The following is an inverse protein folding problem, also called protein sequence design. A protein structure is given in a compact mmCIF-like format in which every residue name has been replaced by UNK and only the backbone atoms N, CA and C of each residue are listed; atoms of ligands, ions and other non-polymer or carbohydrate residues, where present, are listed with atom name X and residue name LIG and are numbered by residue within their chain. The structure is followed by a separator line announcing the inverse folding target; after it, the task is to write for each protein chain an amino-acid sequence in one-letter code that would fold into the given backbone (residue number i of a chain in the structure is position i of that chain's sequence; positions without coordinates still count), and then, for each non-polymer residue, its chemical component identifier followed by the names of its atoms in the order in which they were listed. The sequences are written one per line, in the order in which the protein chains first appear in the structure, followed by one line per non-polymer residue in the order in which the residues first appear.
data_IF_803150598903
#
_entry.id   IF_803150598903
#
_cell.length_a   1.000
_cell.length_b   1.000
_cell.length_c   1.000
_cell.angle_alpha   90.00
_cell.angle_beta   90.00
_cell.angle_gamma   90.00
#
_symmetry.space_group_name_H-M   'P 1'
#
loop_
_entity.id
_entity.type
_entity.pdbx_description
1 polymer ?
#
# COMPACT_ATOMS: atom_id res chain seq x y z
N UNK A 1 -29.89 -15.30 -24.14
CA UNK A 1 -28.52 -14.97 -23.68
C UNK A 1 -28.15 -13.61 -23.32
N UNK A 2 -28.97 -12.66 -23.79
CA UNK A 2 -28.10 -10.89 -23.96
C UNK A 2 -28.39 -10.22 -22.58
N UNK A 3 -29.04 -11.45 -21.95
CA UNK A 3 -29.51 -10.39 -20.43
C UNK A 3 -28.09 -10.95 -19.64
N UNK A 4 -27.55 -12.11 -19.98
CA UNK A 4 -26.46 -12.12 -19.03
C UNK A 4 -25.32 -11.84 -19.56
N UNK A 5 -25.03 -11.72 -20.73
CA UNK A 5 -23.85 -11.07 -21.51
C UNK A 5 -23.50 -9.28 -21.20
N UNK A 6 -24.75 -8.65 -21.07
CA UNK A 6 -24.95 -7.28 -20.32
C UNK A 6 -24.96 -7.34 -19.15
N UNK A 7 -24.96 -8.51 -18.04
CA UNK A 7 -24.95 -8.59 -16.68
C UNK A 7 -23.59 -8.71 -16.45
N UNK A 8 -22.73 -9.62 -16.67
CA UNK A 8 -21.41 -9.33 -17.05
C UNK A 8 -20.17 -8.14 -17.31
N UNK A 9 -20.24 -7.50 -18.65
CA UNK A 9 -20.00 -6.34 -19.21
C UNK A 9 -19.88 -5.41 -17.96
N UNK A 10 -20.77 -5.03 -17.18
CA UNK A 10 -20.91 -4.46 -16.59
C UNK A 10 -21.05 -5.06 -15.28
N UNK A 11 -20.16 -5.84 -14.32
CA UNK A 11 -19.92 -6.41 -13.23
C UNK A 11 -18.91 -5.16 -12.61
N UNK A 12 -17.70 -4.85 -13.07
CA UNK A 12 -17.50 -4.00 -12.21
C UNK A 12 -17.48 -2.60 -12.07
N UNK A 13 -18.84 -1.84 -12.80
CA UNK A 13 -19.91 -0.99 -12.26
C UNK A 13 -20.55 -1.42 -11.15
N UNK A 14 -20.85 -2.80 -10.64
CA UNK A 14 -21.62 -2.90 -9.55
C UNK A 14 -20.46 -3.12 -7.99
N UNK A 15 -19.47 -3.04 -8.14
CA UNK A 15 -18.53 -3.59 -7.47
C UNK A 15 -18.12 -2.60 -6.78
N UNK A 16 -18.10 -1.96 -5.27
CA UNK A 16 -18.02 -0.95 -4.71
C UNK A 16 -16.47 -1.31 -4.22
N UNK A 17 -15.62 -0.27 -4.70
CA UNK A 17 -14.20 -0.73 -3.75
C UNK A 17 -13.89 -0.46 -2.39
N UNK A 18 -15.07 -0.13 -1.81
CA UNK A 18 -14.49 -0.18 -0.25
C UNK A 18 -15.17 -1.05 0.50
N UNK A 19 -14.60 -2.19 1.26
CA UNK A 19 -14.47 -3.04 1.81
C UNK A 19 -15.82 -2.50 3.21
N UNK A 20 -15.03 -2.00 4.15
CA UNK A 20 -15.76 -1.57 4.89
C UNK A 20 -15.98 -0.04 5.46
N UNK A 21 -16.05 0.82 5.81
CA UNK A 21 -16.23 2.23 6.27
C UNK A 21 -16.72 2.26 7.94
N UNK A 22 -15.58 2.50 7.99
CA UNK A 22 -15.82 3.30 9.75
C UNK A 22 -15.22 5.02 9.80
N UNK A 23 -16.34 5.25 9.71
CA UNK A 23 -16.52 6.92 9.90
C UNK A 23 -15.87 7.79 8.48
N UNK A 24 -15.05 8.41 9.04
CA UNK A 24 -14.18 9.02 8.01
C UNK A 24 -12.91 8.11 7.63
N UNK A 25 -12.60 6.67 7.91
CA UNK A 25 -11.35 5.89 7.29
C UNK A 25 -12.86 4.55 6.53
N UNK A 26 -11.88 4.68 5.29
CA UNK A 26 -12.63 3.52 4.34
C UNK A 26 -11.33 2.50 3.99
N UNK A 27 -11.76 1.23 4.54
CA UNK A 27 -10.94 0.13 3.96
C UNK A 27 -11.27 -0.22 3.29
N UNK A 28 -10.40 -0.40 1.86
CA UNK A 28 -10.54 -0.69 0.50
C UNK A 28 -10.23 -2.12 0.24
N UNK A 29 -10.82 -2.52 -0.65
CA UNK A 29 -10.25 -4.17 -1.52
C UNK A 29 -8.92 -4.32 -1.76
N UNK A 30 -7.90 -3.33 -2.19
CA UNK A 30 -6.61 -3.09 -2.46
C UNK A 30 -6.05 -3.21 -1.55
N UNK A 31 -6.07 -2.43 -0.26
CA UNK A 31 -5.34 -2.56 0.59
C UNK A 31 -5.34 -3.69 1.22
N UNK A 32 -6.77 -4.82 1.39
CA UNK A 32 -6.73 -6.09 1.70
C UNK A 32 -5.91 -6.84 0.84
N UNK A 33 -6.11 -6.66 -0.49
CA UNK A 33 -4.58 -7.17 -0.95
C UNK A 33 -3.28 -7.04 -1.05
N UNK A 34 -3.09 -6.23 -0.63
CA UNK A 34 -1.73 -5.82 0.17
C UNK A 34 -1.27 -6.26 0.84
N UNK A 35 -2.30 -6.18 1.95
CA UNK A 35 -2.38 -7.16 3.16
C UNK A 35 -1.77 -8.64 3.07
N UNK A 36 -2.78 -9.12 2.32
CA UNK A 36 -2.72 -10.67 1.78
C UNK A 36 -1.45 -11.25 1.39
N UNK A 37 -0.95 -10.52 -0.24
CA UNK A 37 0.12 -10.32 -0.87
C UNK A 37 1.13 -10.48 0.05
N UNK A 38 1.58 -9.60 1.27
CA UNK A 38 2.70 -9.61 2.32
C UNK A 38 2.30 -10.52 2.89
N UNK A 39 1.22 -11.07 3.79
CA UNK A 39 1.05 -12.73 4.59
C UNK A 39 1.28 -13.59 3.47
N UNK A 40 1.10 -13.61 2.20
CA UNK A 40 0.90 -14.90 1.76
C UNK A 40 2.90 -15.05 1.02
N UNK A 41 3.84 -14.48 1.03
CA UNK A 41 5.02 -14.05 1.14
C UNK A 41 5.74 -14.29 1.72
N UNK A 42 5.53 -13.65 2.92
CA UNK A 42 6.18 -13.96 4.12
C UNK A 42 5.80 -15.74 5.05
N UNK A 43 4.69 -16.28 4.44
CA UNK A 43 4.34 -17.46 5.11
C UNK A 43 5.02 -18.63 4.50
N UNK A 44 5.25 -18.24 3.11
CA UNK A 44 5.78 -18.95 1.85
C UNK A 44 7.41 -18.94 2.30
N UNK A 45 7.86 -17.55 2.45
CA UNK A 45 9.59 -17.79 2.68
C UNK A 45 9.78 -18.93 3.84
N UNK A 46 8.96 -18.23 5.08
CA UNK A 46 8.97 -18.96 6.48
C UNK A 46 9.10 -20.36 6.31
N UNK A 47 7.83 -20.69 5.60
CA UNK A 47 7.82 -22.61 5.28
C UNK A 47 9.10 -22.85 4.21
N UNK A 48 9.43 -22.10 3.51
CA UNK A 48 11.17 -22.53 2.85
C UNK A 48 12.48 -22.43 3.60
N UNK A 49 12.18 -21.61 4.88
CA UNK A 49 13.46 -21.35 5.54
C UNK A 49 13.64 -22.79 6.49
N UNK A 50 12.19 -22.71 6.69
CA UNK A 50 11.94 -23.93 7.57
C UNK A 50 12.61 -25.49 7.07
N UNK A 51 11.72 -25.84 5.82
CA UNK A 51 12.25 -26.98 4.45
C UNK A 51 13.10 -27.08 4.56
N UNK A 52 14.31 -26.23 4.05
CA UNK A 52 15.05 -26.43 3.36
C UNK A 52 16.55 -25.80 4.35
N UNK A 53 16.27 -25.97 5.49
CA UNK A 53 17.16 -25.88 6.61
C UNK A 53 18.87 -25.11 6.01
N UNK A 54 18.48 -24.33 5.27
CA UNK A 54 19.77 -23.49 4.93
C UNK A 54 19.88 -21.94 5.81
N UNK A 55 20.91 -21.14 5.32
CA UNK A 55 21.24 -20.11 6.26
C UNK A 55 20.19 -18.99 6.61
N UNK A 56 19.08 -19.11 5.54
CA UNK A 56 18.03 -18.46 5.91
C UNK A 56 17.08 -19.15 7.37
N UNK A 57 17.20 -18.48 8.41
CA UNK A 57 16.85 -18.58 9.35
C UNK A 57 15.19 -17.82 9.52
N UNK A 58 14.60 -18.10 10.46
CA UNK A 58 13.32 -17.29 10.37
C UNK A 58 13.62 -15.68 11.01
N UNK A 59 14.46 -15.68 11.77
CA UNK A 59 14.67 -14.43 12.31
C UNK A 59 15.25 -13.23 10.99
N UNK A 60 16.12 -13.86 9.61
CA UNK A 60 16.68 -13.03 8.94
C UNK A 60 15.26 -12.96 8.14
N UNK A 61 14.40 -13.89 7.69
CA UNK A 61 12.82 -13.76 7.18
C UNK A 61 12.17 -12.46 7.70
N UNK A 62 12.28 -12.61 8.75
CA UNK A 62 11.27 -11.24 9.98
C UNK A 62 11.74 -10.03 9.48
N UNK A 63 13.26 -10.26 9.90
CA UNK A 63 13.97 -8.54 9.54
C UNK A 63 14.18 -8.12 8.10
N UNK A 64 14.38 -9.04 7.40
CA UNK A 64 14.00 -8.79 5.60
C UNK A 64 12.62 -8.29 5.31
N UNK A 65 11.60 -9.01 5.58
CA UNK A 65 10.06 -8.96 5.60
C UNK A 65 9.73 -7.37 6.22
N UNK A 66 9.97 -6.85 7.47
CA UNK A 66 10.18 -5.78 8.09
C UNK A 66 10.61 -4.85 7.72
N UNK A 67 11.92 -4.55 6.88
CA UNK A 67 12.68 -3.61 6.16
C UNK A 67 12.00 -3.51 4.55
N UNK A 68 11.64 -4.55 4.22
CA UNK A 68 11.35 -4.60 2.73
C UNK A 68 9.83 -3.71 2.88
N UNK A 69 9.02 -3.99 3.91
CA UNK A 69 7.64 -3.34 3.81
C UNK A 69 7.89 -1.49 4.35
N UNK A 70 9.33 -1.42 5.37
CA UNK A 70 9.76 -0.59 5.43
C UNK A 70 9.79 0.66 3.89
N UNK A 71 11.21 -0.15 3.57
CA UNK A 71 11.38 0.36 1.95
C UNK A 71 10.30 0.75 1.34
N UNK A 72 9.67 -0.43 0.82
CA UNK A 72 8.18 -0.15 -0.15
C UNK A 72 7.29 1.12 0.40
N UNK A 73 7.09 1.43 1.43
CA UNK A 73 6.61 2.29 1.86
C UNK A 73 6.84 3.49 1.55
N UNK A 74 8.31 3.78 2.31
CA UNK A 74 8.92 4.96 2.24
C UNK A 74 9.23 5.23 0.81
N UNK A 75 10.20 4.38 0.19
CA UNK A 75 10.36 4.38 -1.24
C UNK A 75 9.76 4.72 -2.07
N UNK A 76 7.54 4.42 -2.22
CA UNK A 76 6.88 4.73 -2.89
C UNK A 76 6.50 6.56 -2.47
N UNK A 77 6.26 6.56 -1.33
CA UNK A 77 6.20 7.64 -0.91
C UNK A 77 7.05 8.94 -1.27
N UNK A 78 8.37 8.90 -1.15
CA UNK A 78 9.18 9.45 -1.59
C UNK A 78 9.56 9.59 -3.10
N UNK A 79 9.17 8.41 -3.88
CA UNK A 79 9.41 8.86 -4.93
C UNK A 79 8.29 9.50 -5.83
N UNK A 80 6.74 9.20 -4.88
CA UNK A 80 5.76 10.30 -5.32
C UNK A 80 6.11 11.79 -5.07
N UNK A 81 6.62 12.30 -4.05
CA UNK A 81 7.08 13.44 -3.70
C UNK A 81 8.08 13.90 -4.60
N UNK A 82 9.20 13.24 -5.25
CA UNK A 82 10.24 13.30 -6.35
C UNK A 82 9.78 13.52 -7.16
N UNK A 83 8.99 12.46 -8.04
CA UNK A 83 8.93 12.38 -9.52
C UNK A 83 7.58 13.12 -10.10
N UNK A 84 6.43 13.31 -8.70
CA UNK A 84 5.28 13.67 -9.27
C UNK A 84 4.71 15.27 -9.10
N UNK A 85 5.05 15.19 -7.46
CA UNK A 85 4.40 16.64 -6.82
C UNK A 85 5.64 17.35 -5.90
N UNK A 86 6.88 17.73 -6.91
CA UNK A 86 7.54 18.19 -5.54
C UNK A 86 7.38 19.31 -4.71
N UNK A 87 6.93 20.41 -6.42
CA UNK A 87 6.56 22.09 -5.19
C UNK A 87 5.59 22.00 -4.33
N UNK A 88 4.54 20.92 -4.41
CA UNK A 88 3.45 21.40 -3.25
C UNK A 88 4.41 20.84 -1.86
N UNK A 89 5.36 19.36 -2.05
CA UNK A 89 5.71 19.23 -0.48
C UNK A 89 6.92 20.09 -0.06
N UNK A 90 7.46 21.15 -1.14
CA UNK A 90 8.47 22.16 -0.41
C UNK A 90 7.74 22.74 0.34
N UNK A 91 6.51 23.24 0.13
CA UNK A 91 5.48 24.23 0.58
C UNK A 91 5.08 23.41 1.79
N UNK A 92 4.68 22.37 1.84
CA UNK A 92 4.16 21.19 2.98
C UNK A 92 5.23 19.98 3.37
N UNK A 93 6.17 20.20 3.93
CA UNK A 93 6.99 18.82 4.27
C UNK A 93 6.89 18.10 5.27
N UNK A 94 5.71 18.27 5.75
CA UNK A 94 5.21 17.30 6.80
C UNK A 94 3.81 16.56 6.45
N UNK A 95 3.59 17.36 5.24
CA UNK A 95 2.69 16.37 5.00
C UNK A 95 2.99 15.05 3.75
N UNK A 96 4.71 14.99 3.93
CA UNK A 96 5.52 13.92 3.69
C UNK A 96 4.91 12.66 4.01
N UNK A 97 4.52 12.80 5.50
CA UNK A 97 4.51 11.13 6.24
C UNK A 97 3.58 11.40 7.02
N UNK A 98 2.52 12.47 7.15
CA UNK A 98 1.54 12.21 7.90
C UNK A 98 0.29 12.21 6.96
N UNK A 99 -0.87 11.57 7.73
CA UNK A 99 -2.20 11.52 7.07
C UNK A 99 -2.97 12.81 6.99
N UNK A 100 -2.34 13.68 7.85
CA UNK A 100 -3.49 15.05 7.13
C UNK A 100 -2.48 16.12 6.55
N UNK A 101 -3.63 16.74 6.41
CA UNK A 101 -3.48 18.19 5.36
C UNK A 101 -3.35 19.04 6.41
N UNK A 102 -2.50 20.13 6.57
CA UNK A 102 -2.80 21.05 7.62
C UNK A 102 -2.80 22.21 6.51
N UNK A 103 -4.08 22.68 6.97
CA UNK A 103 -4.94 23.96 6.35
C UNK A 103 -4.63 25.08 7.22
N UNK A 104 -5.47 26.28 6.81
CA UNK A 104 -5.98 27.37 7.56
C UNK A 104 -7.08 26.97 8.44
N UNK A 105 -7.92 25.70 8.29
CA UNK A 105 -8.94 25.40 9.33
C UNK A 105 -8.52 24.01 10.31
N UNK A 106 -7.00 24.17 10.12
CA UNK A 106 -6.94 22.97 10.99
C UNK A 106 -6.52 21.40 10.33
N UNK A 107 -6.19 20.52 10.92
CA UNK A 107 -6.01 19.35 10.15
C UNK A 107 -7.51 18.81 9.79
N UNK A 108 -7.06 18.12 8.50
CA UNK A 108 -7.66 17.18 7.98
C UNK A 108 -7.28 16.02 7.78
N UNK A 109 -7.92 14.53 7.92
CA UNK A 109 -7.78 13.67 7.25
C UNK A 109 -7.75 13.33 6.03
N UNK A 110 -6.84 13.44 5.33
CA UNK A 110 -7.14 12.97 3.91
C UNK A 110 -6.09 11.39 3.82
N UNK A 111 -5.78 10.75 4.59
CA UNK A 111 -4.95 9.83 4.57
C UNK A 111 -4.04 9.81 3.77
N UNK A 112 -3.20 8.66 3.34
CA UNK A 112 -1.33 8.67 2.53
C UNK A 112 -2.40 8.25 1.33
N UNK A 113 -2.54 9.19 0.68
CA UNK A 113 -2.70 9.17 -1.28
C UNK A 113 -1.28 9.91 -1.85
N UNK A 114 -1.02 9.38 -2.81
CA UNK A 114 0.44 9.53 -3.52
C UNK A 114 1.55 8.40 -3.22
N UNK A 115 1.51 7.60 -4.04
CA UNK A 115 2.41 6.59 -3.80
C UNK A 115 3.00 6.20 -5.17
N UNK A 116 4.04 6.02 -5.29
CA UNK A 116 5.16 5.65 -7.04
C UNK A 116 5.53 4.55 -6.67
N UNK A 117 4.77 3.72 -7.61
CA UNK A 117 5.89 2.19 -8.25
C UNK A 117 6.91 2.35 -8.20
N UNK A 118 7.44 3.10 -8.59
CA UNK A 118 8.93 3.12 -9.45
C UNK A 118 9.67 3.57 -7.97
N UNK A 119 9.39 4.43 -7.05
CA UNK A 119 9.85 4.63 -5.47
C UNK A 119 9.26 3.51 -5.05
N UNK A 120 8.58 2.71 -4.26
CA UNK A 120 8.34 1.38 -3.99
C UNK A 120 9.48 0.23 -4.49
N UNK A 121 9.77 -0.31 -5.88
CA UNK A 121 10.74 -0.73 -6.60
C UNK A 121 12.34 -0.62 -6.32
N UNK A 122 12.45 1.05 -5.90
CA UNK A 122 13.71 1.56 -5.96
C UNK A 122 14.05 1.26 -4.27
N UNK A 123 12.97 1.03 -3.24
CA UNK A 123 13.31 0.96 -2.05
C UNK A 123 13.32 -0.57 -1.71
N UNK A 124 13.12 -1.67 -2.60
CA UNK A 124 13.22 -2.39 -2.05
C UNK A 124 14.37 -3.35 -2.65
#
# INVERSE_FOLDING_TARGET
MDSFLQWWQHLPERIDPVFLQLGSVQIRYYGLMYFTSFLVAYTLLLYRAKKEKGPFTKNIVEDYATWAIIGVLLGSRLGYVLFYNLGYFLEHPLEIFLPFQIGSNGFQYTGISGMSYHGGLIGV
#
